data_IF_368385534887
#
_entry.id   IF_368385534887
#
_cell.length_a   1.000
_cell.length_b   1.000
_cell.length_c   1.000
_cell.angle_alpha   90.00
_cell.angle_beta   90.00
_cell.angle_gamma   90.00
#
_symmetry.space_group_name_H-M   'P 1'
#
loop_
_entity.id
_entity.type
_entity.pdbx_description
1 polymer ?
#
# COMPACT_ATOMS: atom_id res chain seq x y z
N UNK A 1 12.62 -0.71 21.33
CA UNK A 1 11.37 -0.12 20.39
C UNK A 1 10.30 -0.71 21.54
N UNK A 2 9.02 -0.27 20.89
CA UNK A 2 7.49 -0.46 21.23
C UNK A 2 6.88 -1.49 20.76
N UNK A 3 6.87 -2.71 20.91
CA UNK A 3 6.69 -3.86 20.21
C UNK A 3 4.77 -3.87 20.82
N UNK A 4 3.89 -4.11 19.75
CA UNK A 4 2.37 -4.67 20.00
C UNK A 4 2.49 -5.75 19.67
N UNK A 5 2.40 -7.34 20.42
CA UNK A 5 2.31 -8.38 20.08
C UNK A 5 1.33 -8.57 19.43
N UNK A 6 0.29 -8.74 20.47
CA UNK A 6 -1.24 -9.09 19.73
C UNK A 6 -2.49 -8.33 21.03
N UNK A 7 -2.96 -7.77 19.96
CA UNK A 7 -3.94 -6.32 20.75
C UNK A 7 -3.40 -5.98 21.51
N UNK A 8 -3.89 -5.55 22.77
CA UNK A 8 -3.35 -4.39 23.95
C UNK A 8 -1.70 -5.25 24.30
N UNK A 9 -1.32 -6.06 24.27
CA UNK A 9 0.29 -6.24 24.92
C UNK A 9 0.86 -5.79 24.30
N UNK A 10 1.47 -4.98 24.91
CA UNK A 10 2.61 -3.83 24.52
C UNK A 10 3.84 -4.39 25.52
N UNK A 11 5.15 -4.32 24.80
CA UNK A 11 6.35 -5.32 24.97
C UNK A 11 7.18 -4.28 24.79
N UNK A 12 8.65 -4.22 25.68
CA UNK A 12 9.95 -3.22 25.49
C UNK A 12 10.67 -4.60 24.88
N UNK A 13 11.38 -3.94 23.41
CA UNK A 13 12.53 -4.61 22.92
C UNK A 13 13.72 -3.74 23.04
N UNK A 14 14.66 -4.24 23.88
CA UNK A 14 16.19 -3.15 23.93
C UNK A 14 16.75 -4.29 22.85
N UNK A 15 17.78 -3.57 21.91
CA UNK A 15 18.82 -4.29 21.20
C UNK A 15 20.70 -4.37 21.88
N UNK A 16 20.58 -3.40 23.14
CA UNK A 16 21.98 -3.48 23.23
C UNK A 16 23.14 -2.66 22.78
N UNK A 17 23.50 -3.32 21.24
CA UNK A 17 24.64 -2.80 20.54
C UNK A 17 23.58 -2.04 19.29
N UNK A 18 22.23 -1.48 19.16
CA UNK A 18 21.55 -0.90 18.39
C UNK A 18 20.79 -1.53 17.60
N UNK A 19 20.35 -0.48 16.68
CA UNK A 19 18.85 -1.92 15.43
C UNK A 19 19.74 -2.60 14.88
N UNK A 20 19.25 -3.76 14.49
CA UNK A 20 19.64 -4.87 13.86
C UNK A 20 19.82 -4.39 12.47
N UNK A 21 21.06 -4.64 11.63
CA UNK A 21 21.04 -4.06 9.93
C UNK A 21 20.18 -4.57 9.21
N UNK A 22 19.47 -5.68 9.14
CA UNK A 22 18.42 -6.39 8.56
C UNK A 22 17.34 -7.12 9.28
N UNK A 23 15.67 -6.82 8.54
CA UNK A 23 14.67 -7.49 8.74
C UNK A 23 14.85 -9.02 9.09
N UNK A 24 15.52 -9.53 7.96
CA UNK A 24 15.84 -10.98 8.83
C UNK A 24 16.38 -11.23 10.22
N UNK A 25 17.24 -10.24 10.49
CA UNK A 25 17.57 -10.10 11.67
C UNK A 25 16.51 -9.74 13.04
N UNK A 26 16.21 -8.91 12.57
CA UNK A 26 14.91 -8.31 13.61
C UNK A 26 13.51 -9.15 14.13
N UNK A 27 13.29 -10.12 12.92
CA UNK A 27 12.15 -10.79 12.42
C UNK A 27 12.71 -11.81 13.68
N UNK A 28 14.02 -12.43 13.63
CA UNK A 28 14.25 -13.98 14.97
C UNK A 28 14.51 -12.80 15.90
N UNK A 29 15.30 -11.89 16.40
CA UNK A 29 15.77 -11.45 17.61
C UNK A 29 14.17 -11.02 18.67
N UNK A 30 12.77 -10.61 17.61
CA UNK A 30 11.40 -10.75 17.95
C UNK A 30 10.88 -12.17 18.43
N UNK A 31 11.13 -12.91 17.43
CA UNK A 31 10.56 -14.53 17.72
C UNK A 31 11.32 -14.99 19.48
N UNK A 32 12.96 -15.14 19.38
CA UNK A 32 13.12 -15.36 20.25
C UNK A 32 12.66 -14.57 21.61
N UNK A 33 12.74 -13.06 21.74
CA UNK A 33 12.83 -12.31 22.67
C UNK A 33 11.11 -11.92 23.33
N UNK A 34 10.33 -12.50 22.22
CA UNK A 34 9.06 -12.84 23.13
C UNK A 34 8.35 -14.32 22.59
N UNK A 35 9.12 -15.23 22.46
CA UNK A 35 8.92 -16.87 22.31
C UNK A 35 7.59 -16.72 21.38
N UNK A 36 7.18 -16.12 20.30
CA UNK A 36 6.98 -16.44 19.06
C UNK A 36 6.81 -17.27 18.29
N UNK A 37 6.09 -18.53 18.50
CA UNK A 37 6.42 -19.42 17.50
C UNK A 37 5.47 -19.36 16.26
N UNK A 38 4.59 -18.36 15.81
CA UNK A 38 4.00 -17.95 14.55
C UNK A 38 4.85 -17.07 13.83
N UNK A 39 4.82 -17.08 12.39
CA UNK A 39 5.03 -16.17 11.48
C UNK A 39 4.33 -15.01 11.34
N UNK A 40 4.70 -14.44 11.48
CA UNK A 40 4.49 -12.39 12.22
C UNK A 40 5.17 -11.56 10.29
N UNK A 41 4.41 -10.69 10.06
CA UNK A 41 5.05 -9.36 9.77
C UNK A 41 4.92 -8.44 10.49
N UNK A 42 6.12 -7.54 10.41
CA UNK A 42 6.36 -6.33 10.86
C UNK A 42 5.90 -5.21 10.35
N UNK A 43 5.03 -4.18 11.11
CA UNK A 43 4.76 -3.11 10.89
C UNK A 43 5.09 -2.27 12.08
N UNK A 44 5.01 -0.85 11.25
CA UNK A 44 5.70 0.60 12.20
C UNK A 44 5.05 1.40 12.24
N UNK A 45 4.81 2.51 12.70
CA UNK A 45 4.32 4.05 12.54
C UNK A 45 5.05 4.65 12.38
N UNK A 46 4.59 5.14 10.68
CA UNK A 46 5.01 5.60 9.98
C UNK A 46 4.00 7.50 10.22
N UNK A 47 5.37 8.23 10.50
CA UNK A 47 5.00 9.76 11.00
C UNK A 47 4.60 10.46 9.35
N UNK A 48 5.39 10.06 8.76
CA UNK A 48 4.99 10.67 7.00
C UNK A 48 3.23 10.70 6.81
N UNK A 49 2.41 9.32 7.39
CA UNK A 49 1.22 8.89 6.93
C UNK A 49 0.39 9.22 8.47
N UNK A 50 0.51 10.32 9.15
CA UNK A 50 -0.56 10.45 10.32
C UNK A 50 -0.57 9.52 11.49
N UNK A 51 0.91 9.02 11.56
CA UNK A 51 1.34 7.75 12.13
C UNK A 51 0.54 6.49 12.16
N UNK A 52 -0.17 6.46 11.08
CA UNK A 52 -0.60 4.68 10.41
C UNK A 52 0.36 3.73 10.81
N UNK A 53 -0.14 2.74 10.93
CA UNK A 53 0.65 1.33 10.94
C UNK A 53 0.49 0.70 9.17
N UNK A 54 2.42 1.42 8.59
CA UNK A 54 2.88 0.43 7.48
C UNK A 54 3.38 -0.38 7.52
N UNK A 55 3.57 -1.11 6.87
CA UNK A 55 4.52 -2.93 6.38
C UNK A 55 6.08 -1.73 6.33
N UNK A 56 6.81 -2.51 7.42
CA UNK A 56 8.52 -2.12 7.11
C UNK A 56 8.92 -3.23 5.75
N UNK A 57 9.88 -2.04 5.13
CA UNK A 57 10.63 -2.95 4.23
C UNK A 57 12.21 -2.52 4.39
N UNK A 58 12.95 -1.62 4.73
CA UNK A 58 14.01 -1.62 5.17
C UNK A 58 13.68 -1.46 6.62
N UNK A 59 15.14 -1.91 7.34
CA UNK A 59 14.92 -1.29 9.34
C UNK A 59 15.68 -0.37 9.46
N UNK A 60 16.26 0.34 8.50
CA UNK A 60 16.40 2.34 8.72
C UNK A 60 15.18 3.11 8.68
N UNK A 61 14.19 2.52 7.92
CA UNK A 61 12.97 3.04 8.91
C UNK A 61 12.45 3.38 9.90
N UNK A 62 13.23 2.59 11.10
CA UNK A 62 12.85 2.74 12.17
C UNK A 62 13.94 3.29 13.11
N UNK A 63 13.15 4.51 13.62
CA UNK A 63 14.06 4.96 14.79
C UNK A 63 13.95 4.76 15.87
N UNK A 64 15.02 5.34 17.16
CA UNK A 64 14.86 5.17 18.73
C UNK A 64 13.75 5.21 18.60
N UNK A 65 13.10 4.26 19.40
CA UNK A 65 11.99 4.19 20.37
C UNK A 65 10.56 4.01 19.34
N UNK A 66 10.82 4.19 18.42
CA UNK A 66 9.54 3.14 17.43
C UNK A 66 8.79 2.33 18.09
N UNK A 67 7.59 2.49 17.34
CA UNK A 67 6.42 1.57 17.74
C UNK A 67 6.43 0.72 16.19
N UNK A 68 6.24 -0.64 16.82
CA UNK A 68 5.88 -1.31 15.79
C UNK A 68 5.01 -2.49 16.18
N UNK A 69 4.08 -3.01 15.01
CA UNK A 69 3.16 -4.05 15.74
C UNK A 69 3.35 -5.25 14.78
N UNK A 70 2.95 -6.44 15.33
CA UNK A 70 3.08 -7.62 14.79
C UNK A 70 2.26 -8.00 13.86
N UNK A 71 1.81 -8.61 13.13
CA UNK A 71 0.58 -8.99 12.34
C UNK A 71 0.94 -10.17 11.62
N UNK A 72 0.14 -11.27 12.49
CA UNK A 72 -0.01 -12.87 12.44
C UNK A 72 -0.29 -13.37 10.78
N UNK A 73 -0.15 -13.91 10.05
CA UNK A 73 -0.24 -14.71 8.92
C UNK A 73 -1.23 -16.01 9.59
N UNK A 74 -2.24 -16.12 9.19
CA UNK A 74 -2.87 -17.09 9.35
C UNK A 74 -2.66 -18.52 8.61
N UNK A 75 -1.95 -19.17 9.38
CA UNK A 75 -1.51 -20.74 8.46
C UNK A 75 -2.83 -21.53 9.37
N UNK A 76 -3.71 -21.33 8.79
CA UNK A 76 -4.84 -22.08 9.01
C UNK A 76 -4.93 -23.91 8.97
N UNK A 77 -4.76 -24.06 10.30
CA UNK A 77 -5.20 -25.08 10.92
C UNK A 77 -5.70 -25.01 11.95
N UNK A 78 -7.07 -24.82 12.07
CA UNK A 78 -7.57 -25.04 13.15
C UNK A 78 -8.15 -23.95 14.23
N UNK A 79 -8.38 -22.71 14.59
CA UNK A 79 -9.47 -22.15 15.53
C UNK A 79 -10.69 -21.54 15.33
N UNK A 80 -12.17 -21.89 15.96
CA UNK A 80 -13.21 -21.37 15.47
C UNK A 80 -13.22 -19.75 15.83
N UNK A 81 -13.88 -19.41 15.20
CA UNK A 81 -14.50 -18.29 14.74
C UNK A 81 -15.34 -17.56 16.44
N UNK A 82 -14.72 -16.34 16.45
CA UNK A 82 -15.91 -15.74 17.76
C UNK A 82 -16.46 -14.77 16.61
N UNK A 83 -17.54 -15.22 15.62
CA UNK A 83 -18.27 -13.63 15.08
C UNK A 83 -19.38 -13.93 16.42
N UNK A 84 -19.56 -13.11 16.86
CA UNK A 84 -20.36 -12.80 17.89
C UNK A 84 -21.39 -11.35 17.37
N UNK A 85 -22.54 -12.37 17.08
CA UNK A 85 -24.00 -11.60 16.74
C UNK A 85 -24.34 -11.41 15.15
N UNK A 86 -25.91 -11.95 14.81
CA UNK A 86 -26.80 -12.96 15.08
C UNK A 86 -27.27 -12.86 13.35
N UNK A 87 -28.68 -13.78 13.75
CA UNK A 87 -29.14 -14.87 13.14
C UNK A 87 -29.13 -15.39 12.13
N UNK A 88 -29.01 -16.55 11.13
CA UNK A 88 -29.27 -16.75 10.33
C UNK A 88 -30.02 -18.59 10.07
N UNK A 89 -31.11 -18.29 9.64
CA UNK A 89 -32.26 -19.52 9.74
C UNK A 89 -32.19 -19.96 8.37
N UNK A 90 -31.22 -21.54 8.16
CA UNK A 90 -31.94 -22.44 7.29
C UNK A 90 -31.36 -21.92 6.12
N UNK A 91 -31.09 -22.88 4.58
CA UNK A 91 -30.75 -24.30 4.83
C UNK A 91 -30.33 -24.45 3.00
N UNK A 92 -28.66 -25.29 3.41
CA UNK A 92 -28.43 -26.23 2.29
C UNK A 92 -28.91 -26.14 1.02
N UNK A 93 -27.93 -26.07 -0.07
CA UNK A 93 -28.11 -27.43 -0.22
C UNK A 93 -26.85 -27.11 -1.98
N UNK A 94 -26.19 -28.04 -2.46
CA UNK A 94 -25.75 -28.34 -3.39
C UNK A 94 -26.25 -28.19 -4.82
N UNK A 95 -25.22 -27.32 -5.92
CA UNK A 95 -24.29 -27.79 -6.99
C UNK A 95 -23.88 -27.09 -7.90
N UNK A 96 -23.18 -27.39 -8.91
CA UNK A 96 -22.26 -26.64 -10.17
C UNK A 96 -23.32 -25.83 -10.64
N UNK A 97 -21.91 -24.92 -11.32
CA UNK A 97 -22.11 -24.04 -12.32
C UNK A 97 -21.27 -23.09 -12.46
N UNK A 98 -21.26 -23.03 -13.95
CA UNK A 98 -20.19 -21.67 -14.13
C UNK A 98 -20.89 -20.14 -13.81
N UNK A 99 -20.01 -19.64 -14.27
CA UNK A 99 -19.99 -18.42 -15.16
C UNK A 99 -20.13 -16.51 -14.00
N UNK A 100 -19.89 -15.96 -14.23
CA UNK A 100 -19.72 -14.50 -13.76
C UNK A 100 -19.25 -13.72 -12.33
N UNK A 101 -18.38 -12.97 -12.66
CA UNK A 101 -17.76 -12.00 -12.21
C UNK A 101 -19.14 -11.66 -12.10
N UNK A 102 -18.82 -10.73 -10.23
CA UNK A 102 -19.44 -9.41 -10.30
C UNK A 102 -18.62 -9.23 -8.78
N UNK A 103 -17.61 -8.10 -8.27
CA UNK A 103 -17.44 -7.38 -7.72
C UNK A 103 -18.01 -7.82 -5.83
N UNK A 104 -16.35 -7.61 -4.96
CA UNK A 104 -16.38 -7.58 -3.88
C UNK A 104 -15.21 -6.54 -3.72
N UNK A 105 -14.43 -5.91 -4.26
CA UNK A 105 -13.34 -5.23 -4.71
C UNK A 105 -13.20 -3.86 -3.62
N UNK A 106 -13.65 -3.66 -3.19
CA UNK A 106 -13.51 -2.26 -2.53
C UNK A 106 -12.34 -2.23 -1.37
N UNK A 107 -11.66 -3.56 -0.91
CA UNK A 107 -10.80 -3.40 0.54
C UNK A 107 -9.58 -4.00 -0.21
N UNK A 108 -9.49 -3.79 -1.62
CA UNK A 108 -8.18 -4.17 -2.27
C UNK A 108 -8.28 -3.03 -3.20
N UNK A 109 -6.61 -2.66 -2.61
CA UNK A 109 -5.87 -1.72 -4.02
C UNK A 109 -5.54 -2.00 -5.25
N UNK A 110 -6.01 -1.85 -6.20
CA UNK A 110 -6.06 -2.53 -7.46
C UNK A 110 -4.09 -2.98 -7.93
N UNK A 111 -4.31 -4.13 -8.20
CA UNK A 111 -2.87 -4.21 -8.87
C UNK A 111 -2.63 -3.43 -9.81
N UNK A 112 -1.04 -2.84 -9.86
CA UNK A 112 -0.30 -2.51 -10.74
C UNK A 112 -0.71 -3.01 -12.44
N UNK A 113 -1.26 -2.24 -13.29
CA UNK A 113 -1.82 -1.94 -14.68
C UNK A 113 -0.40 -2.91 -15.26
N UNK A 114 -0.61 -3.92 -16.45
CA UNK A 114 -0.15 -4.02 -17.05
C UNK A 114 0.03 -2.72 -18.46
N UNK A 115 0.06 -1.99 -18.39
CA UNK A 115 -0.02 -0.90 -19.11
C UNK A 115 -0.93 -0.20 -18.18
N UNK A 116 -0.20 1.66 -18.08
CA UNK A 116 -0.27 2.63 -17.37
C UNK A 116 -1.32 3.20 -18.11
N UNK A 117 -2.45 4.06 -17.62
CA UNK A 117 -3.62 4.31 -18.17
C UNK A 117 -3.65 5.56 -18.56
N UNK A 118 -3.79 6.43 -19.08
CA UNK A 118 -3.91 7.98 -19.32
C UNK A 118 -4.47 8.26 -18.33
N UNK A 119 -4.57 9.84 -17.52
CA UNK A 119 -5.19 10.19 -16.62
C UNK A 119 -6.64 11.03 -17.53
N UNK A 120 -7.55 11.26 -17.26
CA UNK A 120 -8.26 11.61 -16.96
C UNK A 120 -8.17 13.06 -17.10
N UNK A 121 -7.90 14.66 -18.17
CA UNK A 121 -7.90 15.38 -17.50
C UNK A 121 -9.20 16.18 -17.47
N UNK A 122 -9.37 17.55 -16.63
CA UNK A 122 -11.08 18.13 -16.63
C UNK A 122 -10.65 18.82 -17.85
N UNK A 123 -11.88 19.43 -18.16
CA UNK A 123 -11.84 19.67 -19.62
C UNK A 123 -10.89 20.98 -20.59
N UNK A 124 -10.76 22.24 -19.20
CA UNK A 124 -10.22 23.07 -19.33
C UNK A 124 -8.54 22.46 -19.49
N UNK A 125 -8.03 21.31 -18.77
CA UNK A 125 -6.71 20.92 -19.32
C UNK A 125 -6.63 20.39 -20.36
N UNK A 126 -7.33 19.82 -20.64
CA UNK A 126 -7.65 18.94 -22.20
C UNK A 126 -7.54 19.91 -23.17
N UNK A 127 -8.49 21.19 -23.30
CA UNK A 127 -8.01 22.38 -24.06
C UNK A 127 -6.80 22.74 -24.11
N UNK A 128 -6.56 23.40 -22.89
CA UNK A 128 -4.91 23.91 -22.73
C UNK A 128 -3.87 23.04 -22.99
N UNK A 129 -4.38 21.57 -23.34
CA UNK A 129 -2.86 20.50 -23.43
C UNK A 129 -2.89 20.36 -25.38
N UNK A 130 -4.50 20.46 -25.45
CA UNK A 130 -4.30 20.60 -27.35
C UNK A 130 -3.98 21.94 -27.87
N UNK A 131 -4.55 23.11 -27.15
CA UNK A 131 -3.64 24.21 -27.87
C UNK A 131 -2.17 24.21 -27.68
N UNK A 132 -1.29 23.58 -26.55
CA UNK A 132 -0.08 23.63 -26.38
C UNK A 132 0.36 22.76 -27.40
N UNK A 133 -0.31 21.79 -27.47
CA UNK A 133 0.48 20.67 -28.20
C UNK A 133 0.31 21.36 -30.24
N UNK A 134 -0.63 22.13 -30.71
CA UNK A 134 -0.66 22.70 -31.66
C UNK A 134 0.78 23.87 -31.42
N UNK A 135 0.53 24.74 -30.89
CA UNK A 135 1.87 25.70 -30.60
C UNK A 135 2.96 24.95 -30.43
N UNK A 136 3.37 23.69 -30.02
CA UNK A 136 4.62 23.14 -29.98
C UNK A 136 5.20 22.66 -31.28
N UNK A 137 4.10 22.07 -32.22
CA UNK A 137 4.20 21.70 -33.40
C UNK A 137 4.61 23.03 -34.32
N UNK A 138 3.92 24.24 -34.13
CA UNK A 138 4.41 25.33 -35.15
C UNK A 138 5.45 26.41 -34.51
N UNK A 139 5.76 26.38 -33.28
CA UNK A 139 6.89 26.87 -32.85
C UNK A 139 8.09 26.79 -31.44
N UNK A 140 7.38 24.90 -31.54
CA UNK A 140 8.38 24.57 -30.06
C UNK A 140 8.01 25.10 -28.61
N UNK A 141 7.14 26.08 -28.67
CA UNK A 141 7.06 26.13 -27.69
C UNK A 141 6.53 25.15 -26.50
N UNK A 142 7.15 25.03 -25.48
CA UNK A 142 6.68 24.10 -24.15
C UNK A 142 5.22 24.97 -23.52
N UNK A 143 5.17 24.06 -22.91
CA UNK A 143 3.84 23.84 -22.02
C UNK A 143 3.76 24.67 -20.70
N UNK A 144 3.44 25.60 -20.33
CA UNK A 144 2.94 26.43 -18.94
C UNK A 144 3.63 25.49 -18.11
N UNK A 145 4.29 26.35 -16.91
CA UNK A 145 4.72 25.60 -15.44
C UNK A 145 2.91 25.50 -14.75
N UNK A 146 1.93 26.07 -14.84
CA UNK A 146 0.97 25.72 -13.92
C UNK A 146 0.14 24.73 -14.81
N UNK A 147 -0.24 24.22 -16.10
CA UNK A 147 -0.46 23.52 -16.85
C UNK A 147 -0.02 21.96 -16.65
N UNK A 148 1.42 22.30 -16.30
CA UNK A 148 2.56 21.26 -16.29
C UNK A 148 2.06 20.47 -14.76
N UNK A 149 1.71 21.74 -13.55
CA UNK A 149 1.05 20.96 -12.38
C UNK A 149 0.11 20.47 -12.19
N UNK A 150 -0.68 20.45 -12.92
CA UNK A 150 -2.39 20.06 -13.18
C UNK A 150 -1.87 18.75 -13.44
N UNK A 151 -1.05 18.58 -14.73
CA UNK A 151 -1.07 17.41 -15.51
C UNK A 151 -0.35 16.39 -14.36
N UNK A 152 0.78 16.64 -13.46
CA UNK A 152 1.36 15.51 -12.20
C UNK A 152 0.37 15.47 -11.20
N UNK A 153 -0.55 16.47 -10.75
CA UNK A 153 -1.53 16.16 -9.86
C UNK A 153 -2.31 14.72 -10.37
N UNK A 154 -3.02 15.13 -11.67
CA UNK A 154 -3.90 13.80 -12.19
C UNK A 154 -3.27 12.43 -12.00
N UNK A 155 -1.84 12.59 -12.82
CA UNK A 155 -0.76 11.89 -12.75
C UNK A 155 -0.78 10.99 -11.43
N UNK A 156 -0.22 11.70 -10.60
CA UNK A 156 -0.05 10.91 -8.99
C UNK A 156 -1.29 10.75 -8.65
N UNK A 157 -3.03 11.22 -9.20
CA UNK A 157 -3.65 11.06 -8.39
C UNK A 157 -4.76 9.29 -8.86
N UNK A 158 -4.17 9.66 -10.24
CA UNK A 158 -3.96 7.76 -11.09
C UNK A 158 -3.25 6.96 -10.41
N UNK A 159 -1.66 7.14 -10.19
CA UNK A 159 -1.13 6.83 -9.73
C UNK A 159 -1.06 5.82 -8.55
N UNK A 160 -1.73 7.08 -7.23
CA UNK A 160 -2.23 6.53 -5.54
C UNK A 160 -3.59 5.23 -5.63
N UNK A 161 -4.52 5.62 -7.24
CA UNK A 161 -5.12 4.23 -7.25
C UNK A 161 -4.53 3.15 -7.04
N UNK A 162 -3.78 2.82 -7.45
CA UNK A 162 -2.46 1.32 -7.16
C UNK A 162 -1.37 1.29 -6.07
N UNK A 163 -1.23 2.33 -5.71
CA UNK A 163 0.25 2.42 -4.62
C UNK A 163 0.25 4.41 -3.95
N UNK A 164 0.36 4.24 -2.55
CA UNK A 164 0.36 5.51 -2.13
C UNK A 164 2.11 6.02 -2.37
N UNK A 165 2.72 4.47 -2.15
CA UNK A 165 4.32 4.66 -2.60
C UNK A 165 5.10 4.05 -4.10
N UNK A 166 4.94 4.65 -5.21
CA UNK A 166 5.40 4.15 -6.13
C UNK A 166 6.86 4.23 -5.94
N UNK A 167 7.66 2.93 -6.33
CA UNK A 167 8.58 2.82 -7.00
C UNK A 167 9.32 3.74 -8.18
N UNK A 168 10.20 4.26 -7.89
CA UNK A 168 10.88 4.86 -9.25
C UNK A 168 10.48 4.44 -10.55
N UNK A 169 10.44 3.23 -10.93
CA UNK A 169 10.15 2.78 -11.96
C UNK A 169 8.29 3.11 -12.60
N UNK A 170 7.60 2.71 -11.48
CA UNK A 170 6.02 3.06 -11.55
C UNK A 170 5.90 4.47 -11.82
N UNK A 171 6.82 5.30 -11.80
CA UNK A 171 6.59 6.69 -11.57
C UNK A 171 6.95 7.22 -13.49
N UNK A 172 7.93 6.62 -13.85
CA UNK A 172 8.78 6.33 -14.98
C UNK A 172 7.57 5.71 -15.83
N UNK A 173 7.07 4.20 -15.77
CA UNK A 173 5.57 4.32 -16.40
C UNK A 173 4.49 4.90 -16.63
N UNK A 174 3.97 5.95 -15.26
CA UNK A 174 3.21 6.86 -15.51
C UNK A 174 3.51 7.56 -16.40
N UNK A 175 4.61 8.22 -16.10
CA UNK A 175 5.69 9.73 -17.08
C UNK A 175 5.47 9.07 -18.63
N UNK A 176 5.05 7.79 -19.08
CA UNK A 176 5.63 7.35 -19.97
C UNK A 176 3.97 7.16 -20.64
N UNK A 177 2.98 6.93 -20.29
CA UNK A 177 1.75 7.00 -20.78
C UNK A 177 1.10 8.08 -21.75
N UNK A 178 1.65 8.85 -21.06
CA UNK A 178 1.72 10.58 -21.83
C UNK A 178 2.21 10.89 -22.80
N UNK A 179 3.19 10.44 -22.93
CA UNK A 179 4.20 10.61 -24.77
C UNK A 179 3.73 9.64 -25.89
#
# INVERSE_FOLDING_TARGET
LRVIVEGDDFRRLDFGSGLPSTLTVLNNIIHQAFEIERDFQIQFRDPDFTNEFMNITPVQDLQDRSTVKLVYTLNDVNSPSLIQNAPSTYSTSATAASSQRSSNSELRTPAWPQKFPIPHFPYTVEVQLQHGNENFKETGTKITPGLKSDILEKLAEEIFQYTAYPQTYRIHEGAEALI
#
